data_IF_887003297946
#
_entry.id   IF_887003297946
#
_cell.length_a   1.000
_cell.length_b   1.000
_cell.length_c   1.000
_cell.angle_alpha   90.00
_cell.angle_beta   90.00
_cell.angle_gamma   90.00
#
_symmetry.space_group_name_H-M   'P 1'
#
loop_
_entity.id
_entity.type
_entity.pdbx_description
1 polymer ?
#
# COMPACT_ATOMS: atom_id res chain seq x y z
N UNK A 1 -16.30 -28.06 -27.59
CA UNK A 1 -16.92 -26.66 -26.86
C UNK A 1 -16.38 -26.24 -25.11
N UNK A 2 -16.12 -25.21 -25.76
CA UNK A 2 -16.05 -24.88 -23.82
C UNK A 2 -16.88 -23.51 -23.55
N UNK A 3 -17.50 -23.47 -22.33
CA UNK A 3 -18.08 -22.42 -21.78
C UNK A 3 -17.58 -21.90 -20.20
N UNK A 4 -16.95 -20.91 -20.21
CA UNK A 4 -16.09 -20.17 -19.10
C UNK A 4 -16.90 -18.81 -18.72
N UNK A 5 -17.67 -18.74 -17.55
CA UNK A 5 -18.24 -17.51 -16.97
C UNK A 5 -18.42 -17.52 -15.39
N UNK A 6 -18.16 -15.92 -15.29
CA UNK A 6 -17.81 -15.74 -14.00
C UNK A 6 -18.98 -14.37 -13.68
N UNK A 7 -19.46 -14.82 -12.36
CA UNK A 7 -20.86 -13.85 -12.05
C UNK A 7 -21.42 -14.61 -10.67
N UNK A 8 -21.60 -13.12 -10.04
CA UNK A 8 -22.47 -13.27 -8.82
C UNK A 8 -23.43 -14.67 -8.47
N UNK A 9 -22.81 -15.19 -7.44
CA UNK A 9 -23.37 -16.38 -6.97
C UNK A 9 -25.31 -15.01 -6.17
N UNK A 10 -26.24 -15.70 -7.28
CA UNK A 10 -27.85 -15.37 -7.00
C UNK A 10 -27.99 -15.47 -5.36
N UNK A 11 -29.50 -14.62 -5.00
CA UNK A 11 -30.13 -15.08 -3.62
C UNK A 11 -31.62 -15.52 -4.23
N UNK A 12 -32.60 -16.22 -4.16
CA UNK A 12 -34.12 -16.38 -3.75
C UNK A 12 -34.71 -16.03 -2.45
N UNK A 13 -35.30 -15.04 -2.28
CA UNK A 13 -34.94 -14.87 -0.95
C UNK A 13 -33.78 -14.95 -0.18
N UNK A 14 -33.35 -15.93 0.50
CA UNK A 14 -32.74 -16.44 1.57
C UNK A 14 -31.82 -17.53 1.23
N UNK A 15 -32.79 -17.78 -0.19
CA UNK A 15 -31.48 -19.17 -0.46
C UNK A 15 -30.28 -18.82 -1.67
N UNK A 16 -29.79 -19.54 -1.53
CA UNK A 16 -28.56 -19.35 -2.61
C UNK A 16 -28.73 -19.59 -4.31
N UNK A 17 -28.67 -19.09 -5.16
CA UNK A 17 -28.99 -19.49 -6.71
C UNK A 17 -28.00 -19.18 -7.47
N UNK A 18 -27.73 -20.18 -8.65
CA UNK A 18 -27.43 -20.54 -9.63
C UNK A 18 -28.42 -20.43 -10.50
N UNK A 19 -28.07 -19.25 -11.51
CA UNK A 19 -28.89 -19.27 -12.83
C UNK A 19 -27.87 -19.14 -13.60
N UNK A 20 -28.08 -20.02 -14.88
CA UNK A 20 -27.14 -20.05 -16.01
C UNK A 20 -28.33 -19.76 -17.39
N UNK A 21 -28.04 -18.86 -18.24
CA UNK A 21 -28.54 -19.00 -19.07
C UNK A 21 -27.80 -18.61 -20.53
N UNK A 22 -27.67 -19.53 -21.09
CA UNK A 22 -26.35 -19.63 -22.64
C UNK A 22 -27.36 -20.38 -23.56
N UNK A 23 -27.48 -20.05 -24.93
CA UNK A 23 -27.22 -21.19 -26.26
C UNK A 23 -26.10 -22.39 -26.35
N UNK A 24 -25.21 -21.81 -25.34
CA UNK A 24 -24.09 -22.73 -25.55
C UNK A 24 -24.26 -24.44 -24.50
N UNK A 25 -25.15 -24.37 -23.78
CA UNK A 25 -25.17 -25.66 -22.78
C UNK A 25 -26.03 -26.48 -23.40
N UNK A 26 -26.78 -26.32 -24.65
CA UNK A 26 -27.58 -27.28 -25.69
C UNK A 26 -26.25 -28.51 -26.39
N UNK A 27 -25.43 -27.78 -26.99
CA UNK A 27 -23.99 -28.51 -27.32
C UNK A 27 -23.04 -29.00 -26.03
N UNK A 28 -23.14 -28.09 -25.05
CA UNK A 28 -22.87 -29.62 -24.09
C UNK A 28 -23.55 -30.34 -23.62
N UNK A 29 -24.46 -31.23 -24.28
CA UNK A 29 -25.24 -32.54 -23.57
C UNK A 29 -26.49 -31.45 -22.08
N UNK A 30 -26.62 -30.49 -22.84
CA UNK A 30 -27.70 -29.55 -21.65
C UNK A 30 -28.71 -28.73 -22.35
N UNK A 31 -29.64 -29.37 -23.09
CA UNK A 31 -30.35 -29.44 -23.91
C UNK A 31 -32.37 -28.97 -23.59
N UNK A 32 -32.80 -27.98 -23.80
CA UNK A 32 -34.30 -27.97 -22.59
C UNK A 32 -34.76 -29.25 -22.42
N UNK A 33 -35.22 -29.75 -21.38
CA UNK A 33 -35.64 -31.20 -21.02
C UNK A 33 -34.63 -31.91 -20.48
N UNK A 34 -33.20 -31.71 -20.76
CA UNK A 34 -32.31 -32.38 -19.98
C UNK A 34 -32.25 -32.58 -18.54
N UNK A 35 -32.45 -33.97 -18.00
CA UNK A 35 -32.57 -34.13 -16.41
C UNK A 35 -30.93 -34.10 -16.25
N UNK A 36 -30.68 -33.54 -15.11
CA UNK A 36 -29.26 -33.51 -14.83
C UNK A 36 -29.33 -33.45 -12.97
N UNK A 37 -28.13 -34.07 -12.58
CA UNK A 37 -27.73 -34.70 -10.83
C UNK A 37 -27.02 -33.38 -10.28
N UNK A 38 -26.58 -32.64 -9.22
CA UNK A 38 -25.93 -31.99 -8.59
C UNK A 38 -24.61 -33.01 -7.82
N UNK A 39 -23.49 -33.08 -8.09
CA UNK A 39 -22.96 -34.03 -7.31
C UNK A 39 -21.78 -32.72 -6.40
N UNK A 40 -21.71 -32.75 -5.20
CA UNK A 40 -21.18 -31.83 -4.56
C UNK A 40 -19.58 -32.04 -4.22
N UNK A 41 -18.49 -30.79 -4.52
CA UNK A 41 -17.33 -30.98 -4.49
C UNK A 41 -16.59 -29.95 -3.19
N UNK A 42 -15.45 -30.06 -2.91
CA UNK A 42 -14.80 -29.55 -2.00
C UNK A 42 -15.21 -27.54 -1.77
N UNK A 43 -14.55 -27.18 -3.03
CA UNK A 43 -15.39 -25.79 -3.13
C UNK A 43 -15.58 -25.45 -4.13
N UNK A 44 -17.25 -26.07 -3.86
CA UNK A 44 -18.20 -26.22 -5.28
C UNK A 44 -19.11 -27.28 -5.74
N UNK A 45 -19.71 -27.28 -6.70
CA UNK A 45 -20.35 -27.96 -7.40
C UNK A 45 -20.33 -28.77 -8.87
N UNK A 46 -20.64 -30.06 -9.06
CA UNK A 46 -20.32 -30.37 -10.69
C UNK A 46 -22.16 -30.57 -11.21
N UNK A 47 -22.38 -30.16 -12.12
CA UNK A 47 -23.82 -30.82 -12.87
C UNK A 47 -23.19 -31.87 -13.89
N UNK A 48 -24.41 -33.12 -13.91
CA UNK A 48 -24.21 -33.70 -15.26
C UNK A 48 -25.14 -34.47 -15.85
N UNK A 49 -25.81 -34.55 -16.81
CA UNK A 49 -26.93 -34.93 -17.33
C UNK A 49 -26.99 -36.58 -16.38
N UNK A 50 -28.55 -36.58 -15.90
CA UNK A 50 -28.98 -38.20 -15.20
C UNK A 50 -30.13 -37.86 -15.76
N UNK A 51 -30.35 -38.92 -16.58
CA UNK A 51 -32.29 -39.69 -16.84
C UNK A 51 -33.13 -39.61 -15.50
N UNK A 52 -33.99 -38.74 -15.60
CA UNK A 52 -34.92 -39.47 -14.50
C UNK A 52 -34.20 -38.27 -13.14
N UNK A 53 -33.18 -38.15 -13.60
CA UNK A 53 -32.69 -36.77 -12.40
C UNK A 53 -33.90 -35.71 -11.73
N UNK A 54 -33.94 -35.34 -10.66
CA UNK A 54 -35.50 -34.02 -10.44
C UNK A 54 -35.26 -33.00 -10.49
N UNK A 55 -34.05 -32.07 -11.17
CA UNK A 55 -33.76 -31.08 -11.63
C UNK A 55 -33.61 -31.08 -13.61
N UNK A 56 -33.99 -29.82 -13.93
CA UNK A 56 -33.67 -30.56 -15.29
C UNK A 56 -34.10 -28.95 -16.28
N UNK A 57 -32.89 -29.21 -17.28
CA UNK A 57 -32.34 -27.66 -18.58
C UNK A 57 -34.33 -26.86 -18.65
N UNK A 58 -34.31 -25.87 -18.02
CA UNK A 58 -35.50 -25.52 -18.75
C UNK A 58 -35.47 -24.58 -19.95
N UNK A 59 -36.50 -23.28 -20.16
CA UNK A 59 -35.76 -23.20 -22.25
C UNK A 59 -36.69 -21.53 -21.23
N UNK A 60 -35.91 -20.72 -22.18
CA UNK A 60 -36.69 -19.16 -22.24
C UNK A 60 -36.15 -19.31 -23.96
N UNK A 61 -37.48 -18.02 -24.49
CA UNK A 61 -37.77 -17.94 -25.70
C UNK A 61 -37.40 -16.41 -25.84
N UNK A 62 -35.97 -16.11 -26.74
CA UNK A 62 -35.85 -14.48 -26.34
C UNK A 62 -35.91 -14.26 -28.05
N UNK A 63 -36.36 -13.37 -28.96
CA UNK A 63 -36.03 -13.01 -30.59
C UNK A 63 -35.97 -14.39 -30.99
N UNK A 64 -37.38 -14.93 -31.14
CA UNK A 64 -37.29 -16.05 -31.74
C UNK A 64 -36.63 -17.11 -31.17
N UNK A 65 -35.41 -17.14 -30.47
CA UNK A 65 -34.51 -18.37 -29.84
C UNK A 65 -34.55 -19.20 -28.79
N UNK A 66 -34.71 -19.90 -28.66
CA UNK A 66 -34.54 -21.24 -27.38
C UNK A 66 -33.12 -20.67 -27.07
N UNK A 67 -33.11 -20.49 -25.37
CA UNK A 67 -31.76 -20.95 -24.59
C UNK A 67 -32.54 -21.41 -23.84
N UNK A 68 -30.99 -22.58 -23.24
CA UNK A 68 -31.38 -23.55 -22.32
C UNK A 68 -31.17 -22.25 -21.13
N UNK A 69 -31.97 -22.81 -19.87
CA UNK A 69 -31.78 -22.06 -18.38
C UNK A 69 -31.27 -23.55 -17.52
N UNK A 70 -30.26 -23.14 -16.64
CA UNK A 70 -30.14 -23.88 -15.39
C UNK A 70 -30.65 -22.78 -14.40
N UNK A 71 -31.57 -23.13 -13.65
CA UNK A 71 -31.49 -22.70 -12.37
C UNK A 71 -31.74 -23.46 -11.37
N UNK A 72 -30.67 -23.44 -10.13
CA UNK A 72 -30.98 -23.82 -9.09
C UNK A 72 -31.07 -22.96 -8.12
N UNK A 73 -32.15 -22.98 -7.12
CA UNK A 73 -32.36 -22.32 -6.04
C UNK A 73 -32.28 -23.07 -4.99
N UNK A 74 -31.27 -23.33 -4.22
CA UNK A 74 -31.28 -24.85 -3.09
C UNK A 74 -30.35 -24.56 -2.26
N UNK A 75 -30.88 -24.54 -0.83
CA UNK A 75 -29.83 -24.33 0.01
C UNK A 75 -28.76 -25.66 0.58
N UNK A 76 -29.27 -26.63 0.40
CA UNK A 76 -28.57 -28.07 0.80
C UNK A 76 -27.45 -27.77 -0.30
N UNK A 77 -27.79 -27.82 -1.65
CA UNK A 77 -27.00 -28.20 -3.03
C UNK A 77 -25.98 -27.11 -2.90
N UNK A 78 -25.88 -25.79 -3.22
CA UNK A 78 -25.51 -24.67 -2.86
C UNK A 78 -24.89 -24.78 -1.90
N UNK A 79 -24.63 -25.31 -0.41
CA UNK A 79 -24.10 -24.70 0.70
C UNK A 79 -22.41 -24.91 0.73
N UNK A 80 -21.72 -25.26 -0.39
CA UNK A 80 -20.58 -25.01 -0.38
C UNK A 80 -20.09 -24.31 -1.32
N UNK A 81 -20.76 -23.45 -1.98
CA UNK A 81 -20.99 -21.87 -2.83
C UNK A 81 -21.65 -20.87 -1.91
N UNK A 82 -22.22 -20.93 -0.56
CA UNK A 82 -22.91 -20.00 -0.17
C UNK A 82 -22.67 -18.67 0.53
N UNK A 83 -20.73 -19.00 0.91
CA UNK A 83 -20.36 -17.70 1.55
C UNK A 83 -19.50 -16.89 0.90
N UNK A 84 -19.78 -17.15 -0.82
CA UNK A 84 -18.70 -16.75 -1.52
C UNK A 84 -19.87 -16.52 -2.22
N UNK A 85 -19.54 -14.18 -2.76
CA UNK A 85 -20.38 -13.49 -3.34
C UNK A 85 -19.78 -14.09 -5.04
N UNK A 86 -19.19 -14.15 -5.48
CA UNK A 86 -18.82 -14.52 -7.31
C UNK A 86 -18.31 -16.08 -7.03
N UNK A 87 -19.00 -16.83 -8.14
CA UNK A 87 -18.85 -18.07 -8.66
C UNK A 87 -18.35 -18.19 -9.95
N UNK A 88 -17.07 -18.95 -10.32
CA UNK A 88 -16.75 -19.43 -11.88
C UNK A 88 -17.57 -20.67 -12.30
N UNK A 89 -18.52 -20.77 -13.74
CA UNK A 89 -18.60 -21.59 -14.33
C UNK A 89 -17.79 -21.67 -15.56
N UNK A 90 -17.61 -23.00 -15.43
CA UNK A 90 -16.90 -23.84 -16.22
C UNK A 90 -17.52 -25.07 -16.78
N UNK A 91 -17.95 -25.13 -18.23
CA UNK A 91 -18.75 -26.17 -18.69
C UNK A 91 -17.75 -26.97 -19.77
N UNK A 92 -17.84 -28.42 -20.18
CA UNK A 92 -17.50 -29.00 -20.89
C UNK A 92 -18.26 -30.06 -21.32
N UNK A 93 -18.29 -31.27 -22.75
CA UNK A 93 -18.98 -31.63 -22.56
C UNK A 93 -19.50 -32.85 -21.46
N UNK A 94 -20.83 -32.64 -21.26
CA UNK A 94 -21.75 -33.82 -20.11
C UNK A 94 -21.10 -33.37 -18.72
N UNK A 95 -20.77 -31.96 -18.75
CA UNK A 95 -20.41 -31.61 -17.22
C UNK A 95 -19.95 -30.33 -17.32
N UNK A 96 -20.80 -29.47 -15.79
CA UNK A 96 -20.88 -27.92 -15.84
C UNK A 96 -20.11 -27.98 -14.06
N UNK A 97 -18.92 -27.77 -13.98
CA UNK A 97 -18.32 -27.25 -12.34
C UNK A 97 -18.49 -25.85 -12.23
N UNK A 98 -18.98 -25.70 -11.15
CA UNK A 98 -19.33 -24.14 -10.85
C UNK A 98 -18.35 -24.43 -9.21
N UNK A 99 -17.57 -23.52 -9.45
CA UNK A 99 -16.80 -23.35 -7.76
C UNK A 99 -17.00 -21.27 -7.54
N UNK A 100 -16.29 -21.18 -6.47
CA UNK A 100 -15.93 -19.84 -6.48
C UNK A 100 -15.04 -19.51 -7.46
N UNK A 101 -14.85 -18.31 -7.38
CA UNK A 101 -14.15 -17.83 -8.28
C UNK A 101 -12.83 -17.49 -7.35
N UNK A 102 -11.88 -17.61 -8.57
CA UNK A 102 -10.29 -17.34 -7.44
C UNK A 102 -10.51 -16.39 -6.68
N UNK A 103 -10.61 -14.69 -7.01
CA UNK A 103 -10.75 -14.31 -6.41
C UNK A 103 -11.55 -14.12 -4.87
N UNK A 104 -13.06 -14.80 -5.12
CA UNK A 104 -13.69 -15.07 -3.64
C UNK A 104 -13.10 -16.07 -3.04
N UNK A 105 -12.65 -16.86 -3.29
CA UNK A 105 -11.67 -17.59 -2.72
C UNK A 105 -10.90 -17.15 -1.72
N UNK A 106 -10.07 -16.41 -1.92
CA UNK A 106 -8.75 -15.58 -1.68
C UNK A 106 -9.14 -14.53 -0.92
N UNK A 107 -10.11 -13.88 -1.01
CA UNK A 107 -10.90 -12.63 -0.07
C UNK A 107 -11.33 -13.84 1.03
N UNK A 108 -12.25 -14.66 0.75
CA UNK A 108 -13.03 -15.28 1.72
C UNK A 108 -11.86 -16.07 2.85
N UNK A 109 -10.88 -16.32 2.27
CA UNK A 109 -9.55 -17.01 2.84
C UNK A 109 -8.68 -16.02 4.04
N UNK A 110 -8.80 -14.88 3.25
CA UNK A 110 -8.03 -13.70 4.05
C UNK A 110 -8.82 -13.48 4.81
N UNK A 111 -10.08 -13.37 4.72
CA UNK A 111 -11.12 -12.63 5.72
C UNK A 111 -10.85 -13.45 7.19
N UNK A 112 -10.71 -14.76 7.09
CA UNK A 112 -10.49 -16.04 8.22
C UNK A 112 -9.01 -15.55 9.29
N UNK A 113 -7.78 -15.43 8.31
CA UNK A 113 -6.36 -15.17 8.94
C UNK A 113 -6.36 -14.35 10.70
N UNK A 114 -5.25 -14.68 10.98
CA UNK A 114 -5.11 -14.31 12.71
C UNK A 114 -3.87 -13.74 12.53
N UNK A 115 -3.03 -13.27 13.75
CA UNK A 115 -2.35 -12.36 13.46
C UNK A 115 -0.95 -13.76 13.85
N UNK A 116 0.10 -13.35 13.97
CA UNK A 116 0.85 -12.18 12.85
C UNK A 116 0.48 -12.37 11.96
N UNK A 117 0.33 -11.49 10.84
CA UNK A 117 -0.19 -11.09 10.16
C UNK A 117 1.50 -11.48 9.08
N UNK A 118 1.54 -12.24 8.22
CA UNK A 118 2.75 -12.01 7.70
C UNK A 118 2.54 -10.61 6.55
N UNK A 119 3.81 -10.14 6.74
CA UNK A 119 3.68 -8.52 5.86
C UNK A 119 4.84 -8.61 4.85
N UNK A 120 4.41 -8.00 3.81
CA UNK A 120 5.63 -7.67 2.49
C UNK A 120 5.50 -6.12 2.28
N UNK A 121 6.70 -5.57 2.63
CA UNK A 121 7.12 -4.39 2.15
C UNK A 121 8.27 -4.05 0.85
N UNK A 122 7.07 -3.25 0.49
CA UNK A 122 7.86 -2.49 -0.91
C UNK A 122 8.76 -1.01 -1.23
N UNK A 123 9.64 -1.55 -2.12
CA UNK A 123 10.01 0.40 -1.46
C UNK A 123 10.63 0.38 -0.54
N UNK A 124 11.42 -0.28 0.32
CA UNK A 124 11.52 -0.50 1.70
C UNK A 124 12.54 0.94 2.42
N UNK A 125 13.37 0.90 1.17
CA UNK A 125 14.35 1.94 1.32
C UNK A 125 15.44 1.29 2.68
N UNK A 126 15.67 2.15 3.70
CA UNK A 126 16.27 1.42 4.73
C UNK A 126 15.93 1.27 6.04
N UNK A 127 14.51 1.07 6.14
CA UNK A 127 13.92 0.89 7.33
C UNK A 127 13.00 1.74 8.28
N UNK A 128 12.83 2.67 7.55
CA UNK A 128 12.22 3.58 8.35
C UNK A 128 10.65 3.28 9.14
N UNK A 129 10.37 2.01 7.80
CA UNK A 129 8.75 2.57 7.84
C UNK A 129 8.44 0.78 8.01
N UNK A 130 9.46 -0.24 8.02
CA UNK A 130 9.91 -1.39 8.66
C UNK A 130 9.68 -1.61 9.88
N UNK A 131 10.56 -0.09 10.33
CA UNK A 131 10.58 0.07 12.15
C UNK A 131 9.04 0.09 12.68
N UNK A 132 8.55 0.50 11.94
CA UNK A 132 6.83 1.25 12.20
C UNK A 132 5.97 -0.29 12.28
N UNK A 133 6.64 -1.28 11.54
CA UNK A 133 5.94 -2.48 10.95
C UNK A 133 5.98 -3.30 12.03
N UNK A 134 7.47 -3.98 12.47
CA UNK A 134 7.84 -4.58 13.36
C UNK A 134 7.88 -4.14 15.33
N UNK A 135 7.58 -2.97 14.80
CA UNK A 135 7.10 -2.24 16.53
C UNK A 135 5.68 -2.80 16.85
N UNK A 136 4.50 -3.52 15.74
CA UNK A 136 3.45 -4.46 16.64
C UNK A 136 3.91 -5.46 16.31
N UNK A 137 3.51 -6.51 17.53
CA UNK A 137 3.68 -7.94 17.73
C UNK A 137 2.70 -8.88 16.41
N UNK A 138 1.19 -7.80 15.91
CA UNK A 138 0.47 -8.46 15.06
C UNK A 138 0.85 -7.84 14.03
N UNK A 139 2.08 -7.47 13.22
CA UNK A 139 2.40 -7.83 11.98
C UNK A 139 3.73 -8.55 12.14
N UNK A 140 4.34 -9.67 11.15
CA UNK A 140 5.46 -10.13 10.97
C UNK A 140 6.21 -9.96 9.37
N UNK A 141 7.05 -9.03 9.42
CA UNK A 141 7.68 -8.68 8.07
C UNK A 141 8.45 -9.96 7.48
N UNK A 142 7.94 -10.37 6.45
CA UNK A 142 8.88 -11.89 5.92
C UNK A 142 9.69 -11.17 4.36
N UNK A 143 9.32 -10.24 4.37
CA UNK A 143 9.82 -9.68 2.73
C UNK A 143 9.85 -8.33 2.55
N UNK A 144 11.47 -8.00 1.96
CA UNK A 144 11.09 -6.69 1.76
C UNK A 144 11.68 -6.49 0.12
N UNK A 145 11.16 -5.29 -1.10
CA UNK A 145 11.40 -5.05 -2.12
C UNK A 145 13.20 -4.10 -1.81
N UNK A 146 14.08 -3.43 -2.27
CA UNK A 146 14.70 -2.17 -2.45
C UNK A 146 15.68 -2.53 -3.21
N UNK A 147 15.53 -1.54 -4.22
CA UNK A 147 16.75 -1.57 -5.58
C UNK A 147 17.95 -0.65 -5.33
N UNK A 148 17.98 0.27 -4.41
CA UNK A 148 19.62 0.62 -3.79
C UNK A 148 20.13 -0.39 -2.42
N UNK A 149 21.51 -1.00 -3.28
CA UNK A 149 22.49 -1.57 -2.41
C UNK A 149 22.61 -1.10 -1.14
N UNK A 150 22.71 -0.07 -0.55
CA UNK A 150 23.52 0.51 0.06
C UNK A 150 22.08 0.99 1.42
N UNK A 151 20.92 0.90 0.58
CA UNK A 151 19.86 0.92 1.83
C UNK A 151 19.38 -0.47 2.08
N UNK A 152 19.67 -1.30 1.08
CA UNK A 152 19.30 -2.90 1.13
C UNK A 152 20.11 -3.30 2.81
N UNK A 153 21.00 -2.80 2.41
CA UNK A 153 22.46 -3.22 3.41
C UNK A 153 21.86 -3.01 4.64
N UNK A 154 21.29 -2.15 4.91
CA UNK A 154 20.73 -1.33 6.28
C UNK A 154 19.34 -2.11 6.53
N UNK A 155 18.77 -2.67 5.82
CA UNK A 155 17.50 -2.99 5.74
C UNK A 155 17.59 -4.13 6.15
N UNK A 156 18.46 -5.45 5.47
CA UNK A 156 19.15 -6.10 5.87
C UNK A 156 19.55 -6.98 6.91
N UNK A 157 20.34 -5.71 7.64
CA UNK A 157 21.06 -6.55 8.76
C UNK A 157 19.54 -5.83 10.01
N UNK A 158 18.89 -5.22 9.99
CA UNK A 158 17.97 -4.58 11.05
C UNK A 158 16.73 -5.87 10.74
N UNK A 159 16.30 -6.36 9.50
CA UNK A 159 15.65 -7.84 9.74
C UNK A 159 16.23 -9.09 8.96
N UNK A 160 17.09 -9.59 9.66
CA UNK A 160 18.28 -11.02 9.31
C UNK A 160 17.03 -12.01 8.60
N UNK A 161 16.04 -12.03 8.97
CA UNK A 161 14.97 -13.78 9.16
C UNK A 161 14.42 -13.17 7.88
N UNK A 162 13.56 -11.43 7.35
CA UNK A 162 13.43 -11.82 6.33
C UNK A 162 13.53 -11.57 4.70
N UNK A 163 12.89 -12.30 4.17
CA UNK A 163 14.04 -12.15 2.83
C UNK A 163 13.69 -10.65 2.15
N UNK A 164 15.05 -10.50 1.52
CA UNK A 164 15.31 -9.08 0.47
C UNK A 164 15.21 -9.23 -0.58
N UNK A 165 14.42 -8.82 -1.61
CA UNK A 165 14.47 -9.00 -3.00
C UNK A 165 15.31 -7.54 -2.91
N UNK A 166 16.82 -7.63 -4.10
CA UNK A 166 17.60 -6.70 -3.79
C UNK A 166 17.61 -6.42 -5.45
N UNK A 167 15.99 -5.69 -6.19
CA UNK A 167 16.01 -5.68 -7.58
C UNK A 167 15.36 -4.51 -7.72
N UNK A 168 14.91 -3.91 -8.97
CA UNK A 168 13.94 -3.70 -9.81
C UNK A 168 12.37 -4.10 -9.23
N UNK A 169 11.72 -3.69 -8.58
CA UNK A 169 10.54 -4.62 -8.54
C UNK A 169 9.38 -5.08 -9.95
N UNK A 170 9.99 -4.11 -11.28
CA UNK A 170 9.30 -4.71 -12.22
C UNK A 170 10.02 -5.84 -12.58
N UNK A 171 11.11 -6.88 -12.22
CA UNK A 171 11.32 -7.62 -12.61
C UNK A 171 10.66 -8.66 -11.78
N UNK A 172 10.05 -8.42 -10.82
CA UNK A 172 9.94 -9.76 -9.70
C UNK A 172 8.33 -9.69 -10.04
N UNK A 173 8.27 -11.73 -10.48
CA UNK A 173 7.04 -11.55 -10.63
C UNK A 173 6.11 -12.28 -9.62
N UNK A 174 4.74 -11.66 -8.86
CA UNK A 174 3.80 -11.85 -8.20
C UNK A 174 4.18 -13.36 -7.23
N UNK A 175 4.48 -14.17 -8.11
CA UNK A 175 4.57 -15.92 -7.75
C UNK A 175 5.98 -15.74 -6.60
N UNK A 176 6.56 -14.97 -6.78
CA UNK A 176 8.32 -15.28 -6.18
C UNK A 176 7.72 -14.46 -4.68
N UNK A 177 6.82 -13.62 -4.81
CA UNK A 177 6.76 -12.79 -3.64
C UNK A 177 6.33 -14.29 -2.53
N UNK A 178 6.70 -14.40 -1.07
CA UNK A 178 5.80 -15.14 -0.03
C UNK A 178 4.39 -14.76 0.30
N UNK A 179 3.66 -15.92 0.82
CA UNK A 179 2.10 -15.37 0.86
C UNK A 179 1.92 -14.62 2.45
N UNK A 180 1.64 -13.60 1.78
CA UNK A 180 0.92 -12.33 2.92
C UNK A 180 -0.20 -12.44 3.00
N UNK A 181 -0.92 -11.32 4.13
CA UNK A 181 -2.02 -10.97 5.02
C UNK A 181 -1.79 -9.85 4.50
N UNK A 182 -0.78 -8.70 4.75
CA UNK A 182 -0.77 -7.48 4.28
C UNK A 182 0.66 -7.12 3.62
N UNK A 183 0.34 -6.33 2.69
CA UNK A 183 0.97 -5.41 1.77
C UNK A 183 1.28 -4.05 2.22
N UNK A 184 2.93 -3.22 2.49
CA UNK A 184 3.02 -2.08 2.70
C UNK A 184 3.65 -1.83 1.39
N UNK A 185 3.26 -0.67 0.98
CA UNK A 185 4.40 0.16 -0.32
C UNK A 185 4.99 1.80 0.04
N UNK A 186 5.73 2.42 0.45
CA UNK A 186 6.40 3.62 -0.02
C UNK A 186 6.80 4.14 -1.32
N UNK A 187 5.56 4.05 -1.93
CA UNK A 187 5.90 4.38 -3.63
C UNK A 187 6.69 5.17 -3.91
N UNK A 188 7.96 5.26 -4.70
CA UNK A 188 8.74 6.01 -4.74
C UNK A 188 8.31 7.68 -5.48
N UNK A 189 8.46 8.92 -4.83
CA UNK A 189 7.51 10.07 -5.29
C UNK A 189 8.78 10.79 -6.04
N UNK A 190 9.58 10.37 -6.47
CA UNK A 190 10.49 10.99 -7.39
C UNK A 190 9.76 11.48 -8.32
N UNK A 191 9.07 11.13 -9.41
CA UNK A 191 7.97 11.68 -10.54
C UNK A 191 6.66 12.14 -9.82
N UNK A 192 6.59 11.92 -8.86
CA UNK A 192 5.31 12.91 -8.15
C UNK A 192 5.71 14.52 -7.60
N UNK A 193 6.92 14.09 -6.51
CA UNK A 193 7.23 15.48 -6.03
C UNK A 193 7.56 16.38 -6.56
N UNK A 194 7.26 18.13 -5.77
CA UNK A 194 7.72 18.62 -6.35
C UNK A 194 8.97 19.23 -6.86
N UNK A 195 10.06 18.90 -6.01
CA UNK A 195 11.34 18.66 -6.37
C UNK A 195 11.51 18.22 -7.42
N UNK A 196 11.00 16.67 -7.51
CA UNK A 196 11.18 15.61 -8.19
C UNK A 196 10.81 15.98 -9.61
N UNK A 197 9.46 16.79 -9.68
CA UNK A 197 8.71 17.04 -11.19
C UNK A 197 9.93 18.03 -11.64
N UNK A 198 10.20 19.12 -11.04
CA UNK A 198 10.74 20.30 -11.27
C UNK A 198 12.40 19.83 -11.87
N UNK A 199 12.92 18.96 -10.94
CA UNK A 199 14.33 18.54 -11.46
C UNK A 199 14.21 17.86 -12.97
N UNK A 200 13.14 17.00 -13.21
CA UNK A 200 12.83 15.67 -14.31
C UNK A 200 11.38 16.56 -15.21
N UNK A 201 11.77 17.74 -15.03
CA UNK A 201 10.89 18.22 -16.42
C UNK A 201 9.21 17.75 -16.29
N UNK A 202 8.77 16.90 -15.80
CA UNK A 202 7.98 16.42 -15.68
C UNK A 202 6.64 16.77 -15.27
N UNK A 203 6.40 18.08 -15.91
CA UNK A 203 5.09 19.08 -15.40
C UNK A 203 3.81 18.40 -16.45
N UNK A 204 3.02 18.61 -15.73
CA UNK A 204 1.58 17.66 -16.54
C UNK A 204 1.58 15.99 -16.30
N UNK A 205 3.13 15.37 -16.40
CA UNK A 205 3.41 14.09 -16.70
C UNK A 205 4.22 13.26 -15.90
N UNK A 206 3.74 13.29 -14.97
CA UNK A 206 4.82 12.46 -13.81
C UNK A 206 4.82 10.73 -13.85
N UNK A 207 3.74 10.82 -14.66
CA UNK A 207 3.41 8.73 -14.69
C UNK A 207 4.90 8.98 -16.02
N UNK A 208 5.15 9.95 -16.42
CA UNK A 208 5.98 9.10 -17.84
C UNK A 208 7.77 8.81 -17.76
N UNK A 209 7.77 9.49 -15.65
CA UNK A 209 9.13 9.45 -15.50
C UNK A 209 9.80 8.30 -14.83
N UNK A 210 10.88 7.63 -14.71
CA UNK A 210 11.33 6.50 -14.37
C UNK A 210 10.76 5.93 -13.64
N UNK A 211 9.86 6.23 -12.47
CA UNK A 211 9.76 5.51 -11.11
C UNK A 211 8.03 6.25 -11.21
N UNK A 212 7.34 6.43 -12.66
CA UNK A 212 5.94 7.16 -12.45
C UNK A 212 5.26 6.16 -12.55
N UNK A 213 5.71 4.55 -12.92
CA UNK A 213 4.85 3.31 -13.37
C UNK A 213 4.98 2.79 -12.15
N UNK A 214 5.84 2.19 -11.56
CA UNK A 214 6.11 1.14 -10.37
C UNK A 214 4.63 0.93 -9.27
N UNK A 215 3.63 2.17 -9.39
CA UNK A 215 2.78 1.88 -9.10
C UNK A 215 1.66 0.44 -9.38
N UNK A 216 2.09 0.19 -10.69
CA UNK A 216 1.48 -1.03 -11.47
C UNK A 216 2.17 -2.22 -10.99
N UNK A 217 3.36 -2.21 -10.45
CA UNK A 217 3.87 -3.67 -10.09
C UNK A 217 3.15 -3.89 -8.67
N UNK A 218 3.11 -3.10 -8.04
CA UNK A 218 2.26 -2.94 -7.06
C UNK A 218 0.53 -3.06 -7.37
N UNK A 219 -0.07 -2.80 -7.97
CA UNK A 219 -1.34 -3.24 -8.63
C UNK A 219 -1.51 -4.78 -8.75
N UNK A 220 -0.43 -5.81 -9.50
CA UNK A 220 -0.20 -6.87 -9.63
C UNK A 220 0.11 -7.37 -8.93
N UNK A 221 0.80 -7.36 -7.83
CA UNK A 221 1.16 -8.40 -6.79
C UNK A 221 0.02 -8.26 -6.01
N UNK A 222 -0.78 -6.92 -5.43
CA UNK A 222 -2.16 -7.20 -4.75
C UNK A 222 -3.14 -7.73 -5.84
N UNK A 223 -3.19 -7.72 -7.21
CA UNK A 223 -4.24 -8.52 -7.64
C UNK A 223 -4.09 -10.11 -7.64
N UNK A 224 -2.59 -10.48 -7.61
CA UNK A 224 -2.26 -11.72 -7.26
C UNK A 224 -2.20 -11.96 -5.74
N UNK A 225 -2.24 -11.69 -4.95
CA UNK A 225 -1.86 -12.04 -3.57
C UNK A 225 -3.28 -11.95 -2.82
N UNK A 226 -4.38 -11.00 -3.37
CA UNK A 226 -5.44 -9.89 -2.39
C UNK A 226 -5.42 -10.20 -1.14
N UNK A 227 -3.97 -9.22 -0.64
CA UNK A 227 -3.89 -9.34 1.04
C UNK A 227 -4.99 -8.69 1.72
N UNK A 228 -5.28 -8.89 3.08
CA UNK A 228 -6.38 -8.66 4.09
C UNK A 228 -6.40 -7.27 3.93
N UNK A 229 -4.94 -6.50 3.74
CA UNK A 229 -5.00 -5.41 3.84
C UNK A 229 -3.71 -4.46 3.12
N UNK A 230 -3.59 -3.50 2.52
CA UNK A 230 -2.50 -2.91 1.58
C UNK A 230 -2.49 -1.30 2.76
N UNK A 231 -1.48 -0.51 2.90
CA UNK A 231 -0.91 0.58 3.05
C UNK A 231 0.00 0.85 2.16
N UNK A 232 -0.28 2.25 1.54
CA UNK A 232 0.46 2.89 0.58
C UNK A 232 0.44 4.52 1.61
N UNK A 233 2.10 4.80 1.16
CA UNK A 233 2.58 6.00 1.10
C UNK A 233 3.18 6.52 0.11
N UNK A 234 2.86 7.93 0.15
CA UNK A 234 3.20 8.93 -0.59
C UNK A 234 3.67 10.47 -0.21
N UNK A 235 4.26 11.52 -1.20
CA UNK A 235 3.74 12.98 -1.11
C UNK A 235 2.13 13.35 -1.12
N UNK A 236 1.28 14.41 -1.16
CA UNK A 236 0.21 14.51 -1.16
C UNK A 236 -0.25 14.73 -2.49
N UNK A 237 0.57 15.02 -3.37
CA UNK A 237 0.04 15.31 -4.75
C UNK A 237 0.07 13.95 -5.40
N UNK A 238 0.29 13.10 -5.15
CA UNK A 238 -0.04 11.50 -5.63
C UNK A 238 -1.05 11.49 -5.30
N UNK A 239 -1.73 11.12 -4.22
CA UNK A 239 -2.77 11.32 -4.02
C UNK A 239 -3.96 11.81 -5.33
N UNK A 240 -3.77 12.70 -5.58
CA UNK A 240 -4.52 13.72 -6.31
C UNK A 240 -3.94 13.23 -7.87
N UNK A 241 -2.71 12.78 -8.20
CA UNK A 241 -2.22 12.08 -9.60
C UNK A 241 -3.19 11.12 -10.36
N UNK A 242 -2.96 10.72 -11.65
CA UNK A 242 -3.71 9.81 -12.52
C UNK A 242 -3.10 8.24 -11.66
N UNK A 243 -1.86 8.46 -11.20
CA UNK A 243 -1.54 6.93 -10.52
C UNK A 243 -2.17 6.79 -9.43
N UNK A 244 -2.52 7.67 -8.28
CA UNK A 244 -3.20 7.38 -6.90
C UNK A 244 -4.33 7.34 -7.59
N UNK A 245 -5.38 7.62 -8.05
CA UNK A 245 -6.95 7.91 -8.92
C UNK A 245 -6.84 6.56 -8.75
N UNK A 246 -6.05 6.28 -10.39
CA UNK A 246 -5.89 4.79 -10.56
C UNK A 246 -5.72 3.45 -9.49
N UNK A 247 -4.87 3.69 -8.90
CA UNK A 247 -4.48 2.59 -7.84
C UNK A 247 -5.87 2.84 -7.00
N UNK A 248 -6.18 3.93 -6.27
CA UNK A 248 -7.63 3.27 -5.61
C UNK A 248 -8.63 3.12 -6.48
N UNK A 249 -8.85 3.46 -7.43
CA UNK A 249 -10.20 2.68 -8.58
C UNK A 249 -9.13 1.29 -8.58
N UNK A 250 -8.28 0.67 -8.74
CA UNK A 250 -8.79 -0.37 -9.14
C UNK A 250 -8.34 -1.44 -7.56
N UNK A 251 -8.15 -1.04 -6.32
CA UNK A 251 -8.39 -1.87 -5.39
C UNK A 251 -9.73 -1.66 -5.11
N UNK A 252 -10.80 -0.66 -5.44
CA UNK A 252 -12.11 -1.30 -5.02
C UNK A 252 -12.81 -2.21 -6.12
N UNK A 253 -11.94 -2.30 -7.23
CA UNK A 253 -12.88 -3.05 -8.23
C UNK A 253 -12.47 -4.56 -7.95
N UNK A 254 -10.78 -4.97 -7.21
CA UNK A 254 -10.64 -6.09 -6.41
C UNK A 254 -11.68 -6.67 -5.27
N UNK A 255 -12.20 -5.14 -4.71
CA UNK A 255 -13.22 -5.27 -3.64
C UNK A 255 -12.72 -4.87 -2.15
N UNK A 256 -11.44 -3.98 -2.15
CA UNK A 256 -11.15 -2.87 -1.32
C UNK A 256 -12.21 -2.10 -0.79
N UNK A 257 -12.37 -1.53 0.20
CA UNK A 257 -12.69 -0.54 1.24
C UNK A 257 -11.50 0.04 1.34
N UNK A 258 -11.75 1.68 1.21
CA UNK A 258 -10.35 2.47 0.95
C UNK A 258 -10.99 3.60 2.30
N UNK A 259 -9.65 3.92 3.08
CA UNK A 259 -9.45 5.17 3.69
C UNK A 259 -8.24 6.15 3.32
N UNK A 260 -8.64 7.36 3.23
CA UNK A 260 -7.50 8.01 2.55
C UNK A 260 -7.25 9.35 3.42
N UNK A 261 -6.20 9.41 3.42
CA UNK A 261 -6.03 10.94 4.81
C UNK A 261 -4.80 11.70 3.53
N UNK A 262 -4.72 13.06 3.83
CA UNK A 262 -2.95 13.81 3.83
C UNK A 262 -3.08 14.37 5.74
N UNK A 263 -1.79 13.36 6.15
CA UNK A 263 -1.28 13.66 7.02
C UNK A 263 -0.71 14.99 7.36
N UNK A 264 -0.93 15.62 8.62
CA UNK A 264 -0.01 16.50 8.97
C UNK A 264 0.60 16.83 10.49
N UNK A 265 1.75 15.84 10.05
CA UNK A 265 2.38 15.31 11.43
C UNK A 265 2.40 16.91 12.42
N UNK A 266 2.70 18.02 12.22
CA UNK A 266 3.40 19.03 13.11
C UNK A 266 1.26 19.45 14.07
N UNK A 267 0.57 19.47 12.90
CA UNK A 267 -0.92 19.53 13.22
C UNK A 267 -1.59 18.81 14.17
N UNK A 268 -1.23 17.26 13.44
CA UNK A 268 -1.99 16.38 14.32
C UNK A 268 -2.26 15.46 14.64
N UNK A 269 -0.18 15.36 15.20
CA UNK A 269 0.13 13.85 16.04
C UNK A 269 1.54 14.47 16.90
N UNK A 270 1.55 16.06 17.36
CA UNK A 270 2.64 15.95 17.98
C UNK A 270 4.06 15.81 17.86
N UNK A 271 4.10 16.10 16.59
CA UNK A 271 5.69 15.78 15.45
C UNK A 271 5.92 17.31 15.66
N UNK A 272 7.47 17.41 15.70
CA UNK A 272 8.02 18.94 15.15
C UNK A 272 8.15 19.33 14.14
N UNK A 273 8.29 18.01 13.26
CA UNK A 273 8.78 18.28 11.66
C UNK A 273 7.33 18.47 10.84
N UNK A 274 7.22 19.27 10.00
CA UNK A 274 5.97 19.56 8.91
C UNK A 274 6.55 18.80 7.65
N UNK A 275 6.28 17.31 7.83
CA UNK A 275 6.65 16.44 6.58
C UNK A 275 4.83 16.00 6.89
N UNK A 276 4.47 16.34 5.56
CA UNK A 276 2.72 15.93 4.61
C UNK A 276 2.82 15.20 4.04
N UNK A 277 2.17 13.88 4.06
CA UNK A 277 2.40 12.57 3.66
C UNK A 277 0.74 12.20 3.33
N UNK A 278 0.77 11.83 2.03
CA UNK A 278 -0.28 11.21 1.43
C UNK A 278 -0.24 9.32 1.90
N UNK A 279 -1.59 9.05 3.01
CA UNK A 279 -1.70 7.82 2.92
C UNK A 279 -2.58 6.98 2.79
N UNK A 280 -2.82 5.94 1.94
CA UNK A 280 -4.14 5.39 1.89
C UNK A 280 -4.04 3.26 2.10
N UNK A 281 -5.30 3.34 3.16
CA UNK A 281 -5.26 2.30 3.41
C UNK A 281 -6.50 1.56 3.06
N UNK A 282 -6.19 0.32 2.33
CA UNK A 282 -6.97 -1.03 1.50
C UNK A 282 -6.99 -1.77 2.60
N UNK A 283 -8.67 -2.02 2.90
CA UNK A 283 -8.86 -3.38 3.40
C UNK A 283 -9.76 -3.86 2.65
N UNK A 284 -9.88 -5.67 2.85
CA UNK A 284 -11.06 -6.58 2.71
C UNK A 284 -12.32 -6.39 3.49
N UNK A 285 -12.12 -6.05 4.83
CA UNK A 285 -12.86 -5.55 5.49
C UNK A 285 -13.72 -3.94 5.87
N UNK A 286 -15.22 -3.89 5.79
CA UNK A 286 -15.69 -2.29 5.10
C UNK A 286 -15.28 -1.63 6.83
N UNK A 287 -15.04 -0.11 6.71
CA UNK A 287 -15.38 -0.06 8.04
C UNK A 287 -14.21 0.91 8.38
N UNK A 288 -12.85 0.66 8.49
CA UNK A 288 -11.35 1.40 8.68
C UNK A 288 -11.55 2.61 8.71
N UNK A 289 -10.99 3.31 9.53
CA UNK A 289 -10.90 5.04 9.13
C UNK A 289 -9.36 5.25 9.78
N UNK A 290 -8.80 6.34 8.98
CA UNK A 290 -7.70 6.73 10.02
C UNK A 290 -7.84 7.91 11.02
N UNK A 291 -7.97 7.65 11.89
CA UNK A 291 -7.74 8.27 13.16
C UNK A 291 -6.62 9.62 13.41
N UNK A 292 -6.41 10.50 13.57
CA UNK A 292 -5.77 11.48 14.04
C UNK A 292 -5.91 11.93 15.41
N UNK A 293 -4.91 11.92 16.50
CA UNK A 293 -5.14 12.50 17.71
C UNK A 293 -5.67 14.02 18.34
N UNK A 294 -5.32 14.88 16.87
CA UNK A 294 -5.97 15.90 16.65
C UNK A 294 -4.54 17.02 17.59
N UNK A 295 -3.77 16.18 18.12
CA UNK A 295 -2.69 16.82 18.90
C UNK A 295 -1.83 17.67 18.38
N UNK A 296 -1.91 19.31 18.23
CA UNK A 296 -0.75 19.92 17.49
C UNK A 296 0.37 20.23 18.97
N UNK A 297 1.92 20.00 17.73
CA UNK A 297 2.81 19.75 18.42
C UNK A 297 2.87 21.82 19.01
N UNK A 298 3.28 21.36 20.59
CA UNK A 298 2.84 22.63 21.62
C UNK A 298 4.00 22.80 22.33
N UNK A 299 5.52 22.25 21.71
CA UNK A 299 6.79 22.46 22.84
C UNK A 299 7.79 23.23 21.98
N UNK A 300 8.89 23.47 22.10
CA UNK A 300 9.95 23.25 21.40
C UNK A 300 10.68 22.70 20.97
N UNK A 301 11.48 22.26 20.16
CA UNK A 301 11.89 21.31 19.81
C UNK A 301 13.56 21.15 20.53
N UNK A 302 13.87 21.38 21.58
CA UNK A 302 14.65 21.62 22.55
C UNK A 302 15.08 20.15 22.74
N UNK A 303 14.17 19.39 22.94
CA UNK A 303 14.14 17.82 23.70
C UNK A 303 14.71 16.69 22.14
N UNK A 304 14.53 17.76 20.85
CA UNK A 304 15.62 16.94 19.59
C UNK A 304 16.54 17.27 18.85
N UNK A 305 17.10 18.66 19.64
CA UNK A 305 18.58 18.94 19.57
C UNK A 305 20.06 18.17 20.28
N UNK A 306 20.85 18.29 20.07
CA UNK A 306 21.56 18.49 21.64
C UNK A 306 22.12 20.31 21.46
N UNK A 307 22.60 20.18 22.89
CA UNK A 307 23.14 21.00 23.80
C UNK A 307 24.08 21.99 22.74
N UNK A 308 24.61 23.09 22.26
CA UNK A 308 25.21 23.41 21.93
C UNK A 308 27.17 23.19 22.42
N UNK A 309 27.62 22.54 21.70
CA UNK A 309 28.71 22.67 22.49
C UNK A 309 30.29 23.02 21.60
N UNK A 310 31.43 23.15 22.28
CA UNK A 310 32.51 23.61 21.76
C UNK A 310 33.18 22.58 20.21
N UNK A 311 32.77 21.74 19.63
CA UNK A 311 32.42 20.61 18.90
C UNK A 311 31.73 21.19 17.64
N UNK A 312 30.67 22.07 17.96
CA UNK A 312 30.16 22.96 16.62
C UNK A 312 31.39 23.64 16.80
N UNK A 313 32.37 24.09 16.79
CA UNK A 313 33.20 24.86 15.66
C UNK A 313 33.68 24.59 14.91
N UNK A 314 34.06 22.63 14.59
CA UNK A 314 34.23 22.11 13.74
C UNK A 314 33.58 21.95 12.27
N UNK A 315 32.47 21.55 13.08
CA UNK A 315 31.68 21.49 11.61
C UNK A 315 30.81 23.08 11.31
N UNK A 316 30.77 24.30 11.82
CA UNK A 316 30.62 25.50 11.44
C UNK A 316 31.77 25.74 10.20
N UNK A 317 32.60 25.33 11.05
CA UNK A 317 34.07 25.73 9.83
C UNK A 317 33.90 24.84 8.64
N UNK A 318 33.53 24.01 8.66
CA UNK A 318 33.89 22.99 7.50
C UNK A 318 32.60 22.92 6.54
N UNK A 319 31.57 23.81 6.98
CA UNK A 319 30.37 24.37 6.08
C UNK A 319 30.47 26.15 5.94
N UNK A 320 31.42 26.11 6.41
CA UNK A 320 31.21 27.94 6.36
C UNK A 320 31.26 28.89 5.02
N UNK A 321 31.91 28.05 3.74
CA UNK A 321 31.77 28.02 2.81
C UNK A 321 30.37 27.71 2.24
N UNK A 322 30.22 26.80 2.03
CA UNK A 322 28.87 26.39 1.54
C UNK A 322 27.60 27.22 1.91
N UNK A 323 27.67 27.94 3.61
CA UNK A 323 26.68 28.56 3.98
C UNK A 323 26.39 29.92 3.23
N UNK A 324 28.32 30.33 3.07
CA UNK A 324 28.47 31.50 2.30
C UNK A 324 27.97 31.80 1.06
N UNK A 325 27.97 30.49 0.26
CA UNK A 325 27.53 30.09 -1.48
C UNK A 325 25.79 30.50 -1.11
N UNK A 326 25.40 29.56 -0.33
CA UNK A 326 23.72 29.59 0.03
C UNK A 326 23.00 31.43 -0.08
N UNK A 327 23.53 31.61 1.03
CA UNK A 327 23.51 33.33 1.11
C UNK A 327 23.42 34.13 0.13
N UNK A 328 24.48 33.90 -0.70
CA UNK A 328 24.75 35.03 -1.85
C UNK A 328 23.94 34.36 -2.93
N UNK A 329 23.43 33.00 -3.25
CA UNK A 329 22.23 32.05 -3.82
C UNK A 329 21.09 32.84 -3.58
N UNK A 330 20.63 32.57 -2.61
CA UNK A 330 19.22 33.10 -1.98
C UNK A 330 18.93 34.46 -2.06
N UNK A 331 19.87 35.16 -1.63
CA UNK A 331 20.33 36.96 -2.15
C UNK A 331 19.89 37.18 -3.45
N UNK A 332 20.64 36.61 -4.68
CA UNK A 332 20.23 37.15 -5.89
C UNK A 332 18.89 36.46 -6.13
N UNK A 333 18.49 35.09 -5.58
CA UNK A 333 16.84 34.93 -6.39
C UNK A 333 15.87 35.59 -5.35
N UNK A 334 15.68 36.34 -4.19
CA UNK A 334 15.26 36.75 -3.63
C UNK A 334 15.19 38.30 -4.53
N UNK A 335 16.46 38.96 -5.60
CA UNK A 335 16.33 39.98 -6.25
C UNK A 335 15.31 39.50 -7.33
N UNK A 336 15.18 38.35 -7.29
CA UNK A 336 13.91 38.12 -8.78
C UNK A 336 12.84 38.13 -8.65
N UNK A 337 12.38 37.89 -7.22
CA UNK A 337 11.36 37.74 -6.57
C UNK A 337 10.60 36.22 -6.28
N UNK A 338 12.25 35.60 -6.69
CA UNK A 338 12.02 33.84 -6.02
C UNK A 338 12.04 34.03 -4.82
N UNK A 339 11.20 33.08 -3.83
CA UNK A 339 10.62 32.57 -3.06
C UNK A 339 11.62 31.93 -2.49
N UNK A 340 12.38 31.39 -2.90
CA UNK A 340 13.51 30.31 -2.39
C UNK A 340 14.54 30.67 -1.05
N UNK A 341 14.67 30.52 -0.42
CA UNK A 341 15.86 30.06 0.74
C UNK A 341 16.34 28.77 1.94
N UNK A 342 17.31 29.03 2.12
CA UNK A 342 17.20 27.55 3.72
C UNK A 342 17.04 28.26 4.76
N UNK A 343 16.40 27.74 5.71
CA UNK A 343 16.02 27.69 6.99
C UNK A 343 16.59 27.16 8.26
N UNK A 344 16.45 28.39 9.25
CA UNK A 344 16.99 27.79 10.55
C UNK A 344 16.69 27.72 11.58
N UNK A 345 17.08 26.50 13.03
CA UNK A 345 16.32 26.56 14.09
C UNK A 345 17.07 26.36 15.00
N UNK A 346 16.54 26.47 16.10
CA UNK A 346 17.13 26.66 17.70
C UNK A 346 16.21 25.96 18.59
N UNK A 347 16.61 26.22 19.81
CA UNK A 347 15.98 25.09 20.84
C UNK A 347 14.94 25.60 21.06
N UNK A 348 14.43 27.19 20.57
CA UNK A 348 12.98 28.15 20.98
C UNK A 348 12.36 27.62 19.45
N UNK A 349 12.66 26.90 18.85
CA UNK A 349 11.99 26.92 17.65
C UNK A 349 11.03 25.66 18.08
N UNK A 350 9.65 26.51 17.14
CA UNK A 350 8.41 25.40 17.21
C UNK A 350 7.73 24.82 16.08
N UNK A 351 8.64 24.48 14.78
CA UNK A 351 8.47 24.11 14.16
C UNK A 351 10.11 23.25 13.21
N UNK A 352 10.09 22.38 12.46
CA UNK A 352 11.25 22.01 11.83
C UNK A 352 10.22 21.46 10.54
N UNK A 353 11.29 22.50 9.29
CA UNK A 353 10.66 21.96 8.03
C UNK A 353 11.58 20.37 7.46
N UNK A 354 10.62 20.27 6.07
CA UNK A 354 11.02 18.90 5.97
C UNK A 354 12.46 18.23 5.78
N UNK A 355 12.66 17.46 6.67
CA UNK A 355 14.44 17.19 6.27
C UNK A 355 14.20 15.96 4.92
N UNK A 356 14.94 16.52 4.00
CA UNK A 356 14.88 15.80 2.76
C UNK A 356 16.27 15.12 2.36
N UNK A 357 16.07 13.96 1.41
CA UNK A 357 17.14 13.39 1.35
C UNK A 357 18.31 13.75 0.92
N UNK A 358 18.55 14.92 0.28
CA UNK A 358 19.75 15.61 -0.17
C UNK A 358 20.54 16.52 0.70
N UNK A 359 20.15 16.46 2.43
CA UNK A 359 20.29 17.65 3.12
C UNK A 359 21.73 17.10 3.58
N UNK A 360 22.24 16.06 3.37
CA UNK A 360 23.78 15.86 3.28
C UNK A 360 24.78 16.93 2.58
N UNK A 361 24.14 16.99 1.53
CA UNK A 361 24.77 18.20 0.59
C UNK A 361 24.76 19.65 0.79
N UNK A 362 24.06 19.89 2.09
CA UNK A 362 24.24 21.22 2.49
C UNK A 362 23.78 22.17 1.58
N UNK A 363 22.93 22.02 0.88
CA UNK A 363 21.56 22.91 -0.29
C UNK A 363 20.65 23.55 0.30
N UNK A 364 20.12 22.73 1.02
CA UNK A 364 18.81 23.22 1.75
C UNK A 364 18.56 22.73 3.13
N UNK A 365 18.62 23.77 3.84
CA UNK A 365 17.94 23.58 5.56
C UNK A 365 17.02 22.45 5.82
N UNK A 366 16.44 22.87 7.11
CA UNK A 366 17.09 23.21 8.45
C UNK A 366 18.61 22.99 9.10
N UNK A 367 19.16 23.95 9.40
CA UNK A 367 20.73 24.04 9.39
C UNK A 367 20.42 24.82 11.30
N UNK A 368 20.78 24.10 12.16
CA UNK A 368 21.23 24.64 13.54
C UNK A 368 22.04 25.44 14.20
N UNK A 369 21.00 26.59 14.65
CA UNK A 369 22.11 27.89 15.34
C UNK A 369 22.71 27.29 16.70
N UNK A 370 23.87 27.73 16.18
CA UNK A 370 24.73 27.89 17.58
C UNK A 370 25.71 29.31 17.95
N UNK A 371 26.54 29.17 19.36
CA UNK A 371 27.03 31.03 19.55
C UNK A 371 28.36 30.49 18.30
N UNK A 372 28.78 29.80 17.74
CA UNK A 372 30.14 29.45 16.74
C UNK A 372 29.31 29.74 15.12
N UNK A 373 27.98 29.67 15.26
CA UNK A 373 27.96 29.67 13.74
C UNK A 373 26.75 28.57 13.57
N UNK A 374 26.30 28.55 12.09
CA UNK A 374 25.17 27.31 11.57
C UNK A 374 25.75 25.70 11.38
N UNK A 375 25.16 24.93 12.06
CA UNK A 375 26.27 23.55 11.50
C UNK A 375 24.59 23.10 10.83
N UNK A 376 25.05 21.51 10.28
CA UNK A 376 23.93 20.68 10.36
C UNK A 376 23.55 19.82 11.25
N UNK A 377 22.40 19.63 11.04
CA UNK A 377 21.57 18.26 11.95
C UNK A 377 22.20 17.22 12.16
N UNK A 378 22.94 16.62 13.72
CA UNK A 378 23.05 15.07 13.41
C UNK A 378 22.63 13.95 13.58
N UNK A 379 23.16 13.53 12.79
CA UNK A 379 22.33 11.72 12.63
C UNK A 379 21.38 11.81 13.51
N UNK A 380 21.86 11.42 15.35
CA UNK A 380 21.04 11.53 16.29
C UNK A 380 19.70 12.35 16.60
N UNK A 381 19.95 13.53 16.15
CA UNK A 381 18.78 14.60 15.94
C UNK A 381 17.65 14.28 14.74
N UNK A 382 18.23 14.16 13.74
CA UNK A 382 17.74 13.49 12.64
C UNK A 382 16.35 12.25 13.17
N UNK A 383 17.35 11.27 13.53
CA UNK A 383 16.69 9.82 14.11
C UNK A 383 15.74 10.17 15.30
N UNK A 384 16.04 11.50 15.89
CA UNK A 384 15.33 11.62 16.83
C UNK A 384 13.80 12.58 16.73
N UNK A 385 14.21 13.48 15.54
CA UNK A 385 12.94 13.84 14.51
C UNK A 385 12.02 12.91 13.89
N UNK A 386 12.86 11.91 13.63
CA UNK A 386 12.04 11.00 12.58
C UNK A 386 11.32 9.95 13.21
N UNK A 387 12.26 9.69 14.12
CA UNK A 387 11.42 8.40 15.42
C UNK A 387 12.21 7.54 15.27
N UNK A 388 13.18 7.27 14.64
CA UNK A 388 13.53 5.98 13.83
C UNK A 388 15.33 5.99 14.45
N UNK A 389 15.80 5.39 14.88
CA UNK A 389 17.62 4.87 14.80
C UNK A 389 17.80 4.27 13.58
N UNK A 390 18.65 4.66 12.66
CA UNK A 390 19.38 3.70 11.55
C UNK A 390 20.79 3.51 12.44
N UNK A 391 21.26 2.31 11.75
CA UNK A 391 22.61 1.50 11.97
C UNK A 391 22.97 1.66 11.08
N UNK A 392 23.57 2.86 10.70
CA UNK A 392 24.83 3.15 9.74
C UNK A 392 25.75 4.72 10.04
N UNK A 393 27.37 3.99 10.02
CA UNK A 393 27.87 5.01 10.46
C UNK A 393 28.06 6.18 9.11
N UNK A 394 27.83 5.99 8.01
CA UNK A 394 27.84 6.57 7.06
C UNK A 394 27.18 7.40 7.28
N UNK A 395 27.15 9.03 7.52
CA UNK A 395 26.38 10.55 7.51
C UNK A 395 25.40 10.64 6.73
N UNK A 396 25.77 10.22 5.57
CA UNK A 396 25.33 10.99 4.09
C UNK A 396 24.32 9.52 3.89
N UNK A 397 24.52 8.48 4.02
CA UNK A 397 23.58 7.67 3.93
C UNK A 397 22.56 7.45 4.48
N UNK A 398 22.71 7.08 5.83
CA UNK A 398 21.36 7.88 7.43
C UNK A 398 20.50 8.95 6.80
N UNK A 399 20.99 9.71 6.86
CA UNK A 399 20.07 11.25 6.11
C UNK A 399 19.54 10.93 4.37
N UNK A 400 20.14 10.34 4.09
CA UNK A 400 19.26 9.99 2.44
C UNK A 400 17.88 9.10 3.20
N UNK A 401 18.30 7.83 3.83
CA UNK A 401 17.55 7.32 4.41
C UNK A 401 16.07 7.49 5.12
N UNK A 402 16.68 8.35 6.12
CA UNK A 402 16.00 9.50 6.74
C UNK A 402 15.30 10.24 6.03
N UNK A 403 15.63 10.98 5.42
CA UNK A 403 15.58 12.24 4.95
C UNK A 403 14.21 11.66 3.51
N UNK A 404 13.95 10.40 3.02
CA UNK A 404 13.76 10.02 1.96
C UNK A 404 12.36 8.66 2.61
N UNK A 405 12.54 8.61 4.19
CA UNK A 405 11.51 7.72 5.01
C UNK A 405 10.31 8.64 5.16
N UNK A 406 9.31 7.59 6.06
CA UNK A 406 8.69 8.44 6.81
C UNK A 406 8.36 8.97 8.37
N UNK A 407 7.47 9.62 8.86
CA UNK A 407 7.76 9.93 10.09
C UNK A 407 7.38 8.30 10.84
N UNK A 408 8.23 7.71 11.53
CA UNK A 408 7.92 5.81 12.49
C UNK A 408 7.27 6.12 13.07
N UNK A 409 7.18 7.31 14.33
CA UNK A 409 5.89 7.59 15.51
C UNK A 409 4.84 7.40 14.64
N UNK A 410 4.35 7.81 13.43
CA UNK A 410 3.03 8.34 13.09
C UNK A 410 2.55 7.10 12.22
N UNK A 411 4.00 6.43 11.51
CA UNK A 411 3.00 5.02 11.14
C UNK A 411 3.00 3.88 11.79
N UNK A 412 3.62 3.59 13.63
CA UNK A 412 3.25 3.14 14.29
C UNK A 412 1.80 3.09 14.82
N UNK A 413 1.27 4.34 15.12
CA UNK A 413 0.23 4.58 15.29
C UNK A 413 -1.05 4.18 13.93
N UNK A 414 -0.46 4.28 12.88
CA UNK A 414 -1.63 3.96 12.04
C UNK A 414 -1.75 2.45 12.14
N UNK A 415 -0.26 1.80 12.02
CA UNK A 415 -0.52 0.24 12.18
C UNK A 415 -1.00 -0.49 13.02
N UNK A 416 -0.94 0.31 14.50
CA UNK A 416 -1.43 0.09 14.96
C UNK A 416 -3.26 0.27 15.52
N UNK A 417 -3.77 1.12 15.22
CA UNK A 417 -4.88 1.42 14.34
C UNK A 417 -5.86 0.23 13.53
N UNK A 418 -4.53 -0.14 12.53
CA UNK A 418 -5.13 -0.95 11.62
C UNK A 418 -5.42 -2.69 12.12
N UNK A 419 -4.00 -2.87 12.70
CA UNK A 419 -4.04 -3.98 13.74
C UNK A 419 -5.34 -4.29 14.59
N UNK A 420 -5.72 -3.25 15.24
CA UNK A 420 -6.84 -3.41 15.81
C UNK A 420 -8.36 -3.79 15.03
N UNK A 421 -8.77 -2.77 14.15
CA UNK A 421 -8.96 -2.89 13.63
C UNK A 421 -9.11 -4.50 12.65
N UNK A 422 -8.47 -4.98 12.15
CA UNK A 422 -8.33 -6.24 11.46
C UNK A 422 -8.15 -7.45 12.72
N UNK A 423 -8.11 -7.23 13.63
CA UNK A 423 -8.31 -8.24 14.65
C UNK A 423 -9.83 -8.00 15.73
N UNK A 424 -10.79 -6.69 14.78
CA UNK A 424 -12.33 -6.95 15.72
C UNK A 424 -13.00 -8.09 14.62
N UNK A 425 -13.91 -8.60 15.91
CA UNK A 425 -14.74 -9.78 15.50
C UNK A 425 -16.07 -8.86 14.83
N UNK A 426 -16.20 -7.74 15.33
CA UNK A 426 -17.44 -7.48 14.96
C UNK A 426 -17.17 -6.02 13.95
N UNK A 427 -17.55 -6.03 12.61
CA UNK A 427 -17.58 -4.71 12.23
C UNK A 427 -19.01 -3.72 12.30
N UNK A 428 -18.87 -2.60 12.45
CA UNK A 428 -19.40 -1.19 12.85
C UNK A 428 -20.38 -1.54 11.63
#
# INVERSE_FOLDING_TARGET
MKFLTFQKLGRNRSTPRVFIESRRLAPLGFEPGTGFIVQPRANGICLRPGPGAANHVSKRIAAGRVRPVIDIAHRGLLEPLAEYPEIKVQAAFRQIDITPSARAFHIHRRLHTAPPFPTVEVFAGGGTLSAAIVASPQFRLVAGVEVEPKYADVWQQAHPDAVLYQTDIRLVHPTDFPPHDILIASIPCTSHSTLGRAKKRLAGMPELGDSGDLYVSVCEIVAHHLPLACVFENVPSFGTSLAGLSLAHHLRHLGYHIAEATLDPHREWNEPQDRKRWVMVATLRPGFQIQTPGQPFSGSIAGFLDAPAESDRAEVERIAQSIAALRRHNARHAKLGHGFGFTTINSSSTRVPTIVRSYHKINTGPFVETPHGLRLLRKAEVERLMGCTIDCDHYATAIEILGQGVQTRVFRQILNQLAKFLMATEFP
#
